data_IF_980407328879
#
_entry.id   IF_980407328879
#
_cell.length_a   1.000
_cell.length_b   1.000
_cell.length_c   1.000
_cell.angle_alpha   90.00
_cell.angle_beta   90.00
_cell.angle_gamma   90.00
#
_symmetry.space_group_name_H-M   'P 1'
#
loop_
_entity.id
_entity.type
_entity.pdbx_description
1 polymer ?
#
# COMPACT_ATOMS: atom_id res chain seq x y z
N UNK A 1 -11.74 -30.73 7.47
CA UNK A 1 -11.72 -29.04 7.29
C UNK A 1 -11.28 -28.05 8.23
N UNK A 2 -10.21 -28.78 9.04
CA UNK A 2 -9.16 -27.47 9.44
C UNK A 2 -8.40 -27.08 9.19
N UNK A 3 -7.49 -28.54 7.96
CA UNK A 3 -6.34 -28.30 7.28
C UNK A 3 -6.74 -26.96 6.23
N UNK A 4 -8.05 -26.71 5.64
CA UNK A 4 -7.93 -25.52 4.48
C UNK A 4 -8.21 -24.36 5.58
N UNK A 5 -8.34 -24.25 6.96
CA UNK A 5 -8.79 -23.11 7.45
C UNK A 5 -7.23 -22.53 8.23
N UNK A 6 -6.42 -23.34 8.19
CA UNK A 6 -4.77 -23.51 7.92
C UNK A 6 -4.48 -22.62 7.26
N UNK A 7 -4.53 -23.46 5.41
CA UNK A 7 -4.22 -22.93 4.73
C UNK A 7 -4.55 -21.50 4.20
N UNK A 8 -6.02 -21.13 4.77
CA UNK A 8 -6.35 -20.07 4.59
C UNK A 8 -6.44 -19.08 6.34
N UNK A 9 -4.97 -18.84 6.26
CA UNK A 9 -4.40 -17.94 8.05
C UNK A 9 -4.94 -16.56 8.27
N UNK A 10 -5.90 -16.08 6.84
CA UNK A 10 -6.71 -15.03 6.86
C UNK A 10 -7.67 -15.12 8.16
N UNK A 11 -8.19 -16.54 8.32
CA UNK A 11 -9.55 -16.70 9.32
C UNK A 11 -9.00 -16.44 10.95
N UNK A 12 -7.85 -16.40 11.28
CA UNK A 12 -7.96 -15.82 12.70
C UNK A 12 -6.86 -14.71 12.88
N UNK A 13 -7.41 -13.84 11.60
CA UNK A 13 -6.84 -12.37 11.97
C UNK A 13 -7.74 -11.33 12.59
N UNK A 14 -6.64 -10.60 13.38
CA UNK A 14 -7.64 -9.43 14.12
C UNK A 14 -6.99 -8.43 13.42
N UNK A 15 -8.22 -7.14 13.72
CA UNK A 15 -7.39 -5.64 13.55
C UNK A 15 -6.00 -5.84 13.95
N UNK A 16 -5.71 -5.89 14.88
CA UNK A 16 -4.65 -5.71 15.91
C UNK A 16 -3.42 -6.33 14.92
N UNK A 17 -3.43 -7.66 14.14
CA UNK A 17 -2.18 -8.28 13.34
C UNK A 17 -2.11 -7.01 12.16
N UNK A 18 -2.50 -5.74 12.37
CA UNK A 18 -1.88 -4.50 11.64
C UNK A 18 -1.34 -3.85 12.47
N UNK A 19 -1.26 -3.79 13.97
CA UNK A 19 -0.96 -2.94 14.58
C UNK A 19 0.68 -1.87 14.27
N UNK A 20 1.26 -2.71 13.40
CA UNK A 20 2.73 -2.81 12.54
C UNK A 20 2.07 -0.97 11.26
N UNK A 21 1.03 -1.23 10.85
CA UNK A 21 0.63 0.08 10.30
C UNK A 21 0.14 1.33 10.59
N UNK A 22 0.36 2.61 10.06
CA UNK A 22 -0.24 3.50 10.54
C UNK A 22 -2.17 3.28 11.45
N UNK A 23 -1.99 3.80 12.33
CA UNK A 23 -3.88 3.54 12.37
C UNK A 23 -4.35 4.56 11.70
N UNK A 24 -5.76 3.59 11.55
CA UNK A 24 -6.50 5.06 10.39
C UNK A 24 -7.28 5.68 12.31
N UNK A 25 -7.10 7.34 11.93
CA UNK A 25 -6.89 8.11 12.82
C UNK A 25 -6.21 8.47 13.97
N UNK A 26 -4.96 7.64 13.78
CA UNK A 26 -3.98 7.82 14.26
C UNK A 26 -3.03 8.97 13.76
N UNK A 27 -3.53 9.71 13.45
CA UNK A 27 -2.71 11.00 12.50
C UNK A 27 -2.60 12.31 13.98
N UNK A 28 -1.43 12.66 14.00
CA UNK A 28 -1.34 13.76 15.45
C UNK A 28 -2.16 15.35 14.52
N UNK A 29 -2.54 15.13 13.91
CA UNK A 29 -2.85 16.49 13.41
C UNK A 29 -3.78 16.72 14.36
N UNK A 30 -3.22 17.85 15.24
CA UNK A 30 -4.54 18.83 15.87
C UNK A 30 -5.33 19.43 15.77
N UNK A 31 -5.39 19.84 14.54
CA UNK A 31 -6.63 20.83 13.89
C UNK A 31 -7.27 20.20 13.03
N UNK A 32 -7.95 18.93 13.66
CA UNK A 32 -9.65 18.08 12.79
C UNK A 32 -10.54 18.66 13.67
N UNK A 33 -10.92 19.39 14.39
CA UNK A 33 -12.10 19.66 15.40
C UNK A 33 -13.26 20.26 14.42
N UNK A 34 -12.93 21.12 13.08
CA UNK A 34 -13.78 21.49 12.36
C UNK A 34 -14.24 21.00 11.49
N UNK A 35 -13.70 20.00 11.48
CA UNK A 35 -14.05 19.02 9.78
C UNK A 35 -15.33 17.84 10.02
N UNK A 36 -15.89 17.09 9.15
CA UNK A 36 -16.99 16.67 8.96
C UNK A 36 -16.40 15.29 9.72
N UNK A 37 -17.02 14.51 10.49
CA UNK A 37 -16.64 13.12 10.87
C UNK A 37 -16.07 11.67 9.95
N UNK A 38 -16.89 12.06 9.23
CA UNK A 38 -16.17 11.13 7.42
C UNK A 38 -15.22 11.10 7.26
N UNK A 39 -14.89 13.19 7.47
CA UNK A 39 -13.39 13.01 6.81
C UNK A 39 -12.19 13.30 7.60
N UNK A 40 -12.97 13.41 9.08
CA UNK A 40 -11.82 12.95 10.34
C UNK A 40 -11.32 12.05 10.33
N UNK A 41 -12.10 10.77 10.09
CA UNK A 41 -12.07 9.30 9.58
C UNK A 41 -10.71 9.00 8.59
N UNK A 42 -10.78 9.93 7.86
CA UNK A 42 -10.12 9.47 6.37
C UNK A 42 -8.35 9.85 7.00
N UNK A 43 -7.63 8.57 6.73
CA UNK A 43 -6.21 8.36 6.78
C UNK A 43 -5.70 8.43 5.32
N UNK A 44 -4.63 9.02 4.74
CA UNK A 44 -4.09 9.02 3.31
C UNK A 44 -2.49 7.77 3.58
N UNK A 45 -1.69 8.46 4.47
CA UNK A 45 -0.29 7.97 5.05
C UNK A 45 -1.13 6.34 5.29
N UNK A 46 -2.58 5.92 6.01
CA UNK A 46 -2.70 4.17 6.24
C UNK A 46 -3.65 4.00 4.92
N UNK A 47 -3.51 4.29 4.11
CA UNK A 47 -4.95 4.14 2.88
C UNK A 47 -3.61 3.41 1.83
N UNK A 48 -2.36 4.44 1.97
CA UNK A 48 -1.31 4.19 1.35
C UNK A 48 -0.61 2.84 1.28
N UNK A 49 -0.62 2.77 2.94
CA UNK A 49 -0.06 1.55 3.15
C UNK A 49 -1.03 0.44 3.12
N UNK A 50 -2.51 0.43 3.36
CA UNK A 50 -3.40 -0.66 2.90
C UNK A 50 -3.36 -0.98 1.95
N UNK A 51 -3.68 -0.15 1.02
CA UNK A 51 -3.95 -0.56 -0.74
C UNK A 51 -2.91 -1.15 -1.12
N UNK A 52 -1.35 -0.89 -0.70
CA UNK A 52 -0.03 -1.72 -1.67
C UNK A 52 -0.29 -2.90 -1.39
N UNK A 53 -0.55 -3.80 -1.06
CA UNK A 53 -0.45 -5.26 -1.05
C UNK A 53 -1.38 -5.72 -2.03
N UNK A 54 -2.61 -5.31 -2.22
CA UNK A 54 -3.71 -5.22 -2.93
C UNK A 54 -3.21 -4.53 -4.68
N UNK A 55 -2.61 -3.72 -4.80
CA UNK A 55 -1.52 -3.24 -5.73
C UNK A 55 -0.64 -4.35 -6.15
N UNK A 56 0.49 -4.52 -5.47
CA UNK A 56 1.61 -5.48 -5.86
C UNK A 56 0.89 -6.43 -6.05
N UNK A 57 -0.22 -7.25 -5.46
CA UNK A 57 -0.88 -8.61 -5.65
C UNK A 57 -1.38 -8.65 -7.04
N UNK A 58 -1.68 -7.29 -7.97
CA UNK A 58 -2.36 -7.18 -9.18
C UNK A 58 -1.46 -7.41 -10.05
N UNK A 59 -0.53 -6.63 -9.65
CA UNK A 59 0.56 -6.53 -10.49
C UNK A 59 1.29 -8.08 -10.76
N UNK A 60 1.45 -8.55 -9.63
CA UNK A 60 2.20 -10.28 -9.30
C UNK A 60 1.10 -10.97 -10.26
N UNK A 61 -0.24 -10.71 -10.01
CA UNK A 61 -0.83 -11.95 -10.95
C UNK A 61 -0.73 -11.87 -12.45
N UNK A 62 -0.82 -10.23 -12.72
CA UNK A 62 -0.62 -9.99 -14.24
C UNK A 62 0.55 -10.37 -15.17
N UNK A 63 1.94 -9.81 -14.14
CA UNK A 63 3.27 -10.79 -14.52
C UNK A 63 3.13 -12.03 -15.00
N UNK A 64 2.95 -13.12 -13.84
CA UNK A 64 2.38 -14.38 -13.76
C UNK A 64 1.81 -14.89 -15.24
N UNK A 65 0.63 -14.23 -15.15
CA UNK A 65 -0.04 -14.89 -16.33
C UNK A 65 0.68 -14.30 -17.81
N UNK A 66 1.94 -13.42 -17.89
CA UNK A 66 2.62 -12.66 -18.94
C UNK A 66 3.70 -13.78 -19.19
N UNK A 67 4.44 -15.03 -18.09
CA UNK A 67 5.41 -15.71 -18.25
C UNK A 67 4.95 -16.47 -19.37
N UNK A 68 3.67 -17.24 -19.26
CA UNK A 68 3.03 -17.96 -20.48
C UNK A 68 3.67 -17.20 -22.46
N UNK A 69 3.25 -15.94 -21.97
CA UNK A 69 3.64 -15.06 -23.58
C UNK A 69 5.61 -14.80 -23.46
N UNK A 70 6.19 -15.40 -22.68
CA UNK A 70 7.40 -14.76 -22.59
C UNK A 70 8.56 -15.90 -23.65
N UNK A 71 9.14 -15.45 -24.82
CA UNK A 71 10.07 -14.23 -24.80
C UNK A 71 9.00 -13.24 -25.88
N UNK A 72 8.46 -13.60 -26.75
CA UNK A 72 7.90 -12.91 -27.70
C UNK A 72 7.17 -12.03 -27.37
N UNK A 73 6.31 -11.89 -26.33
CA UNK A 73 5.45 -10.54 -26.76
C UNK A 73 5.10 -9.95 -25.48
N UNK A 74 6.45 -10.04 -24.15
CA UNK A 74 6.19 -9.76 -22.79
C UNK A 74 7.71 -9.49 -22.18
N UNK A 75 7.96 -8.18 -21.77
CA UNK A 75 8.99 -7.49 -21.16
C UNK A 75 9.43 -8.31 -19.59
N UNK A 76 10.51 -8.99 -19.38
CA UNK A 76 10.69 -9.18 -17.96
C UNK A 76 10.38 -8.33 -17.01
N UNK A 77 10.37 -7.25 -17.12
CA UNK A 77 10.86 -5.89 -16.76
C UNK A 77 9.16 -5.62 -16.10
N UNK A 78 8.57 -5.98 -15.03
CA UNK A 78 7.60 -5.01 -14.49
C UNK A 78 7.59 -3.59 -14.78
N UNK A 79 8.24 -3.14 -14.77
CA UNK A 79 8.41 -1.53 -14.93
C UNK A 79 8.06 -1.11 -16.30
N UNK A 80 8.55 -1.99 -17.43
CA UNK A 80 8.39 -2.06 -18.81
C UNK A 80 7.32 -2.83 -19.76
N UNK A 81 6.56 -3.49 -18.57
CA UNK A 81 5.15 -4.59 -18.91
C UNK A 81 4.02 -3.84 -19.03
N UNK A 82 3.33 -3.13 -19.80
CA UNK A 82 2.20 -2.40 -19.84
C UNK A 82 0.97 -2.98 -19.61
N UNK A 83 0.64 -4.24 -19.56
CA UNK A 83 -0.47 -4.96 -18.91
C UNK A 83 -0.32 -5.15 -17.34
N UNK A 84 1.12 -5.53 -17.09
CA UNK A 84 1.23 -5.51 -15.14
C UNK A 84 1.02 -4.31 -15.21
N UNK A 85 1.91 -3.15 -15.19
CA UNK A 85 1.49 -1.58 -15.30
C UNK A 85 -0.12 -1.36 -15.23
N UNK A 86 -0.91 -1.53 -16.19
CA UNK A 86 -2.02 -1.34 -16.16
C UNK A 86 -3.07 -1.82 -14.88
N UNK A 87 -2.48 -3.37 -15.27
CA UNK A 87 -3.26 -3.86 -13.81
C UNK A 87 -2.59 -3.14 -12.00
N UNK A 88 -1.97 -2.88 -11.76
CA UNK A 88 -1.30 -1.98 -11.18
C UNK A 88 -2.09 -1.04 -10.76
N UNK A 89 -1.96 -0.25 -11.59
CA UNK A 89 -3.14 1.35 -11.69
C UNK A 89 -4.57 1.34 -11.67
N UNK A 90 -5.46 0.17 -12.44
CA UNK A 90 -6.70 -0.38 -11.95
C UNK A 90 -6.92 -0.33 -10.72
N UNK A 91 -6.08 -1.28 -10.30
CA UNK A 91 -5.74 -1.81 -8.58
C UNK A 91 -5.58 -0.41 -7.71
N UNK A 92 -4.76 0.55 -7.94
CA UNK A 92 -4.89 1.84 -7.05
C UNK A 92 -6.45 2.72 -7.12
N UNK A 93 -6.50 2.75 -8.75
CA UNK A 93 -7.97 3.48 -8.76
C UNK A 93 -8.99 2.59 -8.45
N UNK A 94 -9.11 1.56 -7.98
CA UNK A 94 -10.23 0.84 -7.03
C UNK A 94 -10.16 0.57 -5.90
N UNK A 95 -9.23 0.11 -5.62
CA UNK A 95 -9.11 -0.48 -4.24
C UNK A 95 -8.21 1.16 -3.11
N UNK A 96 -7.85 2.22 -3.89
CA UNK A 96 -7.54 3.41 -2.37
C UNK A 96 -8.87 4.16 -2.43
N UNK A 97 -10.28 4.22 -3.03
CA UNK A 97 -11.39 4.82 -2.97
C UNK A 97 -12.33 4.08 -2.00
N UNK A 98 -11.61 2.70 -2.12
CA UNK A 98 -12.80 1.62 -1.48
C UNK A 98 -12.19 2.00 -0.04
N UNK A 99 -11.37 1.44 -0.37
CA UNK A 99 -10.20 2.01 1.32
C UNK A 99 -11.25 3.19 2.17
N UNK A 100 -10.70 4.34 1.06
CA UNK A 100 -11.05 5.68 1.91
C UNK A 100 -13.08 5.10 1.97
N UNK A 101 -13.48 4.63 1.76
CA UNK A 101 -15.20 4.63 1.91
C UNK A 101 -15.28 3.95 3.45
N UNK A 102 -14.41 2.58 3.33
CA UNK A 102 -14.25 1.88 4.73
C UNK A 102 -13.95 2.80 5.84
N UNK A 103 -12.98 3.38 5.66
CA UNK A 103 -12.67 4.22 6.46
C UNK A 103 -13.90 5.64 6.44
N UNK A 104 -14.26 6.28 5.98
CA UNK A 104 -15.34 7.32 6.01
C UNK A 104 -16.47 6.87 6.80
N UNK A 105 -16.63 5.35 6.49
CA UNK A 105 -18.00 4.37 7.15
C UNK A 105 -18.15 4.26 8.20
N UNK A 106 -16.16 4.18 8.69
CA UNK A 106 -16.16 3.35 10.16
C UNK A 106 -16.06 1.80 10.02
N UNK A 107 -16.36 1.32 9.02
CA UNK A 107 -16.36 -0.36 8.94
C UNK A 107 -14.88 -0.75 8.97
N UNK A 108 -14.47 -1.65 9.57
CA UNK A 108 -13.15 -2.09 9.85
C UNK A 108 -12.94 -3.09 9.29
N UNK A 109 -11.78 -2.67 7.92
CA UNK A 109 -11.75 -3.31 6.63
C UNK A 109 -10.45 -4.26 7.16
N UNK A 110 -9.52 -3.98 8.08
CA UNK A 110 -8.43 -4.65 8.02
C UNK A 110 -8.01 -6.18 7.99
N UNK A 111 -8.79 -6.28 8.82
CA UNK A 111 -9.23 -8.35 8.77
C UNK A 111 -8.91 -8.90 7.49
N UNK A 112 -9.30 -8.25 6.33
CA UNK A 112 -9.15 -8.51 4.77
C UNK A 112 -7.44 -8.11 4.42
N UNK A 113 -7.17 -7.38 5.01
CA UNK A 113 -5.58 -7.13 4.07
C UNK A 113 -4.18 -8.19 4.89
N UNK A 114 -4.23 -8.92 3.36
CA UNK A 114 -2.93 -10.05 3.91
C UNK A 114 -1.09 -9.44 4.30
N UNK A 115 -1.71 -9.31 5.75
CA UNK A 115 -0.45 -8.42 6.27
C UNK A 115 -0.61 -8.64 8.17
N UNK A 116 0.60 -9.18 8.24
CA UNK A 116 0.88 -9.18 9.73
C UNK A 116 1.95 -8.96 10.38
N UNK A 117 1.89 -8.11 12.06
CA UNK A 117 2.58 -7.73 12.85
C UNK A 117 3.16 -8.93 13.41
N UNK A 118 4.24 -8.87 14.25
CA UNK A 118 4.97 -9.74 14.94
C UNK A 118 4.91 -8.92 16.45
N UNK A 119 5.34 -9.69 17.55
CA UNK A 119 5.06 -8.68 18.50
C UNK A 119 5.90 -7.75 18.95
N UNK A 120 7.13 -7.73 18.46
CA UNK A 120 8.39 -6.83 18.25
C UNK A 120 8.06 -5.60 17.30
N UNK A 121 7.47 -5.69 16.44
CA UNK A 121 6.65 -4.66 15.72
C UNK A 121 5.49 -3.79 16.05
N UNK A 122 5.42 -3.66 17.52
CA UNK A 122 4.31 -3.59 17.73
C UNK A 122 4.53 -2.32 18.70
N UNK A 123 6.21 -2.19 19.22
CA UNK A 123 6.69 -0.81 19.72
C UNK A 123 7.36 0.05 19.40
N UNK A 124 6.52 0.41 17.79
CA UNK A 124 7.46 1.27 17.29
C UNK A 124 6.53 2.81 17.60
N UNK A 125 7.65 4.05 17.27
CA UNK A 125 6.90 5.55 17.49
C UNK A 125 6.51 5.42 16.08
N UNK A 126 4.74 5.71 15.93
CA UNK A 126 4.06 6.01 14.78
C UNK A 126 4.39 6.79 14.38
N UNK A 127 4.99 8.48 14.90
CA UNK A 127 4.80 9.88 14.29
C UNK A 127 6.43 8.91 13.56
N UNK A 128 7.01 8.82 13.60
CA UNK A 128 8.41 8.31 12.71
C UNK A 128 8.03 7.45 11.59
N UNK A 129 6.86 6.13 11.87
CA UNK A 129 6.86 5.71 10.27
C UNK A 129 6.05 6.49 9.32
N UNK A 130 5.26 7.36 9.78
CA UNK A 130 4.52 8.15 8.86
C UNK A 130 5.26 9.09 8.19
N UNK A 131 5.92 9.51 9.11
CA UNK A 131 7.10 10.65 8.52
C UNK A 131 8.05 9.83 7.57
N UNK A 132 8.21 8.43 7.64
CA UNK A 132 9.10 7.64 6.18
C UNK A 132 8.28 7.55 5.30
N UNK A 133 6.30 7.31 5.61
CA UNK A 133 5.47 7.10 4.82
C UNK A 133 5.14 8.17 3.67
N UNK A 134 5.50 9.72 4.07
CA UNK A 134 5.01 10.63 4.06
C UNK A 134 6.25 10.66 2.89
N UNK A 135 7.48 10.95 3.37
CA UNK A 135 8.84 11.11 2.31
C UNK A 135 8.54 10.10 0.99
N UNK A 136 8.11 9.01 1.61
CA UNK A 136 8.13 7.60 0.16
C UNK A 136 7.08 8.48 -0.55
N UNK A 137 5.99 8.50 -0.12
CA UNK A 137 4.83 9.06 -0.76
C UNK A 137 5.05 10.24 -1.85
N UNK A 138 6.22 11.46 -1.46
CA UNK A 138 6.74 12.81 -1.89
C UNK A 138 7.21 11.98 -3.17
N UNK A 139 8.48 11.55 -2.48
CA UNK A 139 9.29 10.74 -3.59
C UNK A 139 8.13 10.04 -4.79
N UNK A 140 7.19 9.32 -4.75
CA UNK A 140 6.33 8.54 -5.31
C UNK A 140 6.21 9.88 -6.33
N UNK A 141 5.62 10.88 -5.97
CA UNK A 141 5.00 12.14 -6.64
C UNK A 141 6.17 12.63 -7.67
N UNK A 142 7.43 12.68 -7.06
CA UNK A 142 8.83 13.35 -7.69
C UNK A 142 8.84 12.92 -8.76
N UNK A 143 8.96 11.12 -8.60
CA UNK A 143 9.39 9.76 -9.86
C UNK A 143 8.12 9.91 -10.55
N UNK A 144 7.10 9.96 -10.66
CA UNK A 144 5.89 10.92 -11.56
C UNK A 144 6.22 11.76 -12.56
N UNK A 145 6.63 12.89 -11.67
CA UNK A 145 6.86 14.21 -12.17
C UNK A 145 8.11 14.24 -13.20
N UNK A 146 8.68 13.55 -12.58
CA UNK A 146 10.13 13.42 -13.29
C UNK A 146 9.80 12.87 -14.85
N UNK A 147 9.28 11.38 -14.67
CA UNK A 147 9.16 10.76 -15.68
C UNK A 147 8.37 11.56 -16.80
N UNK A 148 7.31 12.16 -16.41
CA UNK A 148 6.15 12.85 -16.90
C UNK A 148 7.03 14.52 -18.10
N UNK A 149 7.58 14.97 -17.06
CA UNK A 149 8.41 16.31 -17.34
C UNK A 149 9.61 16.17 -18.04
N UNK A 150 10.62 15.86 -16.96
CA UNK A 150 11.75 15.50 -17.54
C UNK A 150 12.30 14.38 -18.39
N UNK A 151 12.05 12.96 -18.09
CA UNK A 151 12.14 12.50 -19.43
C UNK A 151 11.42 12.17 -20.72
N UNK A 152 9.71 12.51 -20.86
CA UNK A 152 9.42 12.95 -21.95
C UNK A 152 8.38 11.10 -21.70
N UNK A 153 8.70 10.16 -21.03
CA UNK A 153 8.80 8.77 -21.40
C UNK A 153 7.85 8.47 -20.32
N UNK A 154 6.85 8.25 -21.03
CA UNK A 154 5.74 8.27 -19.92
C UNK A 154 4.26 8.58 -20.68
N UNK A 155 3.59 7.56 -21.92
CA UNK A 155 2.34 8.22 -21.71
C UNK A 155 1.35 7.63 -21.00
N UNK A 156 0.46 8.42 -19.97
CA UNK A 156 -0.45 8.38 -19.67
C UNK A 156 -0.87 7.22 -18.34
N UNK A 157 -1.25 8.30 -17.45
CA UNK A 157 -1.90 7.89 -15.96
C UNK A 157 -1.10 6.83 -14.98
N UNK A 158 -0.09 7.03 -14.35
CA UNK A 158 1.00 6.37 -13.43
C UNK A 158 0.99 6.88 -11.65
N UNK A 159 0.53 8.11 -11.82
CA UNK A 159 1.02 9.20 -10.55
C UNK A 159 0.68 8.36 -8.96
N UNK A 160 -0.90 7.64 -9.22
CA UNK A 160 -1.52 6.95 -7.93
C UNK A 160 -0.25 6.00 -7.31
N UNK A 161 0.07 4.83 -8.53
CA UNK A 161 0.56 4.14 -8.26
C UNK A 161 2.01 4.57 -7.94
N UNK A 162 3.08 5.09 -8.24
CA UNK A 162 3.70 5.95 -7.72
C UNK A 162 3.79 6.34 -5.71
N UNK A 163 3.05 7.17 -5.98
CA UNK A 163 2.45 7.96 -4.75
C UNK A 163 2.21 6.29 -3.44
N UNK A 164 1.76 5.39 -4.02
CA UNK A 164 0.95 4.44 -3.40
C UNK A 164 1.86 3.25 -3.39
N UNK A 165 3.00 2.52 -4.49
CA UNK A 165 4.23 2.03 -3.55
C UNK A 165 4.99 2.63 -3.00
N UNK A 166 5.43 4.57 -3.91
CA UNK A 166 6.32 4.78 -2.70
C UNK A 166 6.26 4.81 -0.99
N UNK A 167 4.98 5.14 -0.48
CA UNK A 167 5.09 5.42 0.58
C UNK A 167 4.98 3.47 0.97
N UNK A 168 4.60 2.37 0.45
CA UNK A 168 4.38 0.86 0.87
C UNK A 168 5.93 0.48 0.88
N UNK A 169 6.54 1.22 0.17
CA UNK A 169 8.06 0.11 0.15
C UNK A 169 8.78 1.20 1.40
N UNK A 170 8.46 2.72 1.88
CA UNK A 170 9.17 3.05 2.61
C UNK A 170 8.90 2.47 3.73
N UNK A 171 7.41 2.57 4.40
CA UNK A 171 6.99 1.27 5.70
C UNK A 171 7.74 0.58 5.19
N UNK A 172 7.63 -0.51 4.51
CA UNK A 172 8.18 -2.14 4.13
C UNK A 172 9.98 -1.70 4.52
N UNK A 173 10.35 -0.79 3.93
CA UNK A 173 11.91 -0.54 4.52
C UNK A 173 12.34 -0.09 5.53
N UNK A 174 11.51 0.57 6.06
CA UNK A 174 11.21 1.20 7.85
C UNK A 174 11.02 0.00 8.88
N UNK A 175 10.87 -1.33 7.98
CA UNK A 175 10.19 -2.46 8.93
C UNK A 175 11.50 -3.37 8.92
N UNK A 176 12.03 -3.97 7.56
CA UNK A 176 13.06 -4.58 7.58
C UNK A 176 14.53 -3.88 8.08
N UNK A 177 14.16 -2.34 8.00
CA UNK A 177 15.54 -1.86 9.08
C UNK A 177 15.41 -2.33 10.68
N UNK A 178 14.26 -1.95 10.94
CA UNK A 178 13.90 -2.37 12.47
C UNK A 178 13.99 -3.81 12.80
N UNK A 179 13.34 -4.85 12.04
CA UNK A 179 13.96 -6.21 12.13
C UNK A 179 15.32 -6.82 11.89
N UNK A 180 16.22 -6.15 10.99
CA UNK A 180 17.78 -6.34 11.20
C UNK A 180 18.29 -5.15 12.17
N UNK A 181 17.81 -4.54 12.76
CA UNK A 181 19.10 -3.79 13.87
C UNK A 181 17.84 -4.24 15.51
N UNK A 182 17.14 -4.84 15.31
CA UNK A 182 16.80 -5.93 16.76
C UNK A 182 16.63 -4.51 18.19
N UNK A 183 15.57 -3.72 17.37
CA UNK A 183 15.12 -3.50 18.85
C UNK A 183 13.85 -3.96 18.96
#
# INVERSE_FOLDING_TARGET
MAALQYLFFWNFKSASDNDWHPLPNGSPVKRLDNLPTWLKRQDLEATCIDTAPFVAGAGSIAHLRQLNLFPLEAHASIFKNPKTLRALHRATIFVAPVILACQSLGVEYRTLIPRWCHDRERRRDEEEVRTHIDVGMYVGVASWFIRMYGLRWGRAYWAPIDVVLGGGLADLAHREYYKAHGL
#
